data_IF_171032678719
#
_entry.id   IF_171032678719
#
_cell.length_a   1.000
_cell.length_b   1.000
_cell.length_c   1.000
_cell.angle_alpha   90.00
_cell.angle_beta   90.00
_cell.angle_gamma   90.00
#
_symmetry.space_group_name_H-M   'P 1'
#
loop_
_entity.id
_entity.type
_entity.pdbx_description
1 polymer ?
#
# COMPACT_ATOMS: atom_id res chain seq x y z
N UNK A 1 -15.79 -12.21 14.57
CA UNK A 1 -15.37 -11.20 13.53
C UNK A 1 -14.15 -11.20 13.54
N UNK A 2 -14.14 -10.22 12.40
CA UNK A 2 -12.41 -10.70 12.22
C UNK A 2 -11.92 -9.39 13.09
N UNK A 3 -10.82 -9.94 12.98
CA UNK A 3 -9.84 -9.12 13.88
C UNK A 3 -8.43 -8.10 13.38
N UNK A 4 -8.37 -8.38 11.98
CA UNK A 4 -7.36 -7.41 11.41
C UNK A 4 -8.04 -7.24 9.68
N UNK A 5 -7.57 -6.24 9.23
CA UNK A 5 -7.92 -5.88 8.14
C UNK A 5 -6.36 -5.72 7.21
N UNK A 6 -6.62 -5.95 6.08
CA UNK A 6 -5.79 -5.69 5.16
C UNK A 6 -5.96 -5.02 3.92
N UNK A 7 -6.24 -3.65 3.90
CA UNK A 7 -5.70 -2.69 2.60
C UNK A 7 -4.79 -2.46 1.37
N UNK A 8 -4.84 -2.88 0.20
CA UNK A 8 -4.12 -2.15 -0.79
C UNK A 8 -4.54 -1.13 -1.57
N UNK A 9 -3.52 -0.02 -1.31
CA UNK A 9 -3.71 0.92 -1.95
C UNK A 9 -3.54 1.25 -3.49
N UNK A 10 -4.08 1.22 -4.94
CA UNK A 10 -3.17 1.73 -5.67
C UNK A 10 -3.37 2.70 -5.97
N UNK A 11 -2.97 3.76 -6.95
CA UNK A 11 -3.20 4.93 -7.80
C UNK A 11 -2.61 4.65 -9.18
N UNK A 12 -3.37 4.50 -10.14
CA UNK A 12 -3.36 4.64 -11.33
C UNK A 12 -2.60 5.52 -12.19
N UNK A 13 -2.22 5.68 -13.42
CA UNK A 13 -1.22 7.05 -14.03
C UNK A 13 -3.03 7.93 -14.55
N UNK A 14 -3.56 6.82 -14.72
CA UNK A 14 -5.28 7.64 -15.28
C UNK A 14 -5.85 8.30 -13.95
N UNK A 15 -5.28 8.58 -13.11
CA UNK A 15 -5.92 9.09 -11.83
C UNK A 15 -7.09 8.11 -10.65
N UNK A 16 -7.16 6.78 -11.64
CA UNK A 16 -8.01 6.13 -10.83
C UNK A 16 -7.15 5.61 -9.60
N UNK A 17 -8.04 5.33 -8.75
CA UNK A 17 -7.89 4.36 -7.15
C UNK A 17 -8.60 3.22 -6.87
N UNK A 18 -7.77 2.25 -6.79
CA UNK A 18 -8.62 0.86 -6.41
C UNK A 18 -7.51 0.65 -5.26
N UNK A 19 -8.77 0.32 -3.53
CA UNK A 19 -8.76 0.20 -2.50
C UNK A 19 -9.07 -1.57 -2.31
N UNK A 20 -8.52 -2.57 -2.61
CA UNK A 20 -8.71 -3.79 -2.05
C UNK A 20 -8.67 -4.14 -1.00
N UNK A 21 -9.54 -4.68 0.32
CA UNK A 21 -9.48 -4.84 1.75
C UNK A 21 -9.69 -6.26 1.89
N UNK A 22 -9.31 -6.75 2.77
CA UNK A 22 -9.22 -8.16 3.56
C UNK A 22 -9.01 -8.17 4.61
N UNK A 23 -10.08 -9.30 5.22
CA UNK A 23 -10.50 -9.18 6.44
C UNK A 23 -9.78 -10.68 7.33
N UNK A 24 -9.08 -10.71 8.56
CA UNK A 24 -8.81 -12.04 9.17
C UNK A 24 -9.27 -11.95 10.50
N UNK A 25 -9.22 -13.27 10.87
CA UNK A 25 -9.46 -13.92 12.27
C UNK A 25 -8.29 -13.87 12.78
N UNK A 26 -6.99 -13.64 12.32
CA UNK A 26 -6.04 -14.31 12.74
C UNK A 26 -4.61 -13.68 12.25
N UNK A 27 -3.75 -13.34 13.10
CA UNK A 27 -2.99 -11.92 12.52
C UNK A 27 -1.81 -12.49 11.81
N UNK A 28 -1.39 -13.75 11.45
CA UNK A 28 -0.56 -14.13 10.77
C UNK A 28 -0.92 -14.98 9.21
N UNK A 29 -1.99 -14.83 9.28
CA UNK A 29 -3.06 -15.02 8.17
C UNK A 29 -3.04 -13.25 7.34
N UNK A 30 -3.20 -12.33 8.06
CA UNK A 30 -3.07 -10.88 8.32
C UNK A 30 -1.78 -10.65 7.80
N UNK A 31 -0.93 -10.86 8.48
CA UNK A 31 0.76 -10.60 7.88
C UNK A 31 1.34 -11.07 6.23
N UNK A 32 1.11 -12.31 6.33
CA UNK A 32 1.16 -12.81 5.36
C UNK A 32 0.48 -12.38 3.86
N UNK A 33 -0.24 -12.21 4.07
CA UNK A 33 -1.43 -11.17 3.02
C UNK A 33 -0.87 -9.82 2.86
N UNK A 34 -0.43 -9.05 4.01
CA UNK A 34 -0.18 -8.07 3.90
C UNK A 34 1.55 -7.83 3.22
N UNK A 35 2.14 -8.72 3.58
CA UNK A 35 3.79 -9.30 3.01
C UNK A 35 3.61 -9.61 1.44
N UNK A 36 2.54 -10.01 1.07
CA UNK A 36 2.03 -10.56 -0.30
C UNK A 36 1.65 -8.89 -1.16
N UNK A 37 1.12 -8.27 -0.52
CA UNK A 37 0.36 -7.24 -1.43
C UNK A 37 1.87 -6.52 -1.58
N UNK A 38 3.01 -6.49 -0.27
CA UNK A 38 3.84 -5.00 -0.44
C UNK A 38 5.24 -6.03 -1.46
N UNK A 39 5.26 -7.49 -1.32
CA UNK A 39 6.19 -7.76 -2.38
C UNK A 39 5.72 -7.12 -4.01
N UNK A 40 4.54 -7.27 -4.27
CA UNK A 40 3.67 -6.74 -5.65
C UNK A 40 3.63 -5.33 -5.88
N UNK A 41 3.72 -4.45 -4.56
CA UNK A 41 4.21 -2.99 -4.22
C UNK A 41 5.58 -2.73 -4.91
N UNK A 42 6.34 -3.39 -4.37
CA UNK A 42 7.78 -3.09 -4.43
C UNK A 42 8.41 -3.64 -6.04
N UNK A 43 7.47 -4.24 -6.49
CA UNK A 43 8.03 -4.64 -8.39
C UNK A 43 6.83 -3.79 -9.25
N UNK A 44 6.10 -3.34 -8.88
CA UNK A 44 4.39 -2.31 -9.12
C UNK A 44 5.15 -1.44 -10.66
N UNK A 45 4.26 -1.24 -11.27
CA UNK A 45 4.22 -0.04 -12.48
C UNK A 45 3.83 0.81 -11.70
N UNK A 46 2.59 0.84 -10.95
CA UNK A 46 1.93 2.14 -11.06
C UNK A 46 2.45 3.09 -9.93
N UNK A 47 2.08 3.95 -10.23
CA UNK A 47 2.25 5.45 -9.60
C UNK A 47 2.87 5.55 -7.86
N UNK A 48 1.79 4.81 -7.14
CA UNK A 48 1.54 4.64 -5.96
C UNK A 48 1.36 3.28 -5.82
N UNK A 49 1.72 2.55 -5.14
CA UNK A 49 1.29 1.00 -4.40
C UNK A 49 1.68 0.73 -3.18
N UNK A 50 0.46 0.67 -2.24
CA UNK A 50 0.80 0.81 -0.72
C UNK A 50 -0.34 -0.75 -0.16
N UNK A 51 0.36 -1.03 0.76
CA UNK A 51 0.04 -2.18 1.95
C UNK A 51 -0.10 -1.51 2.95
N UNK A 52 -0.95 -1.75 3.87
CA UNK A 52 -1.63 -1.30 4.86
C UNK A 52 -2.16 -2.68 6.13
N UNK A 53 -1.99 -2.65 7.15
CA UNK A 53 -2.29 -3.87 8.10
C UNK A 53 -3.05 -2.93 9.13
N UNK A 54 -4.34 -3.57 9.69
CA UNK A 54 -4.89 -2.63 10.90
C UNK A 54 -5.39 -3.34 11.40
N UNK A 55 -5.64 -3.32 12.95
CA UNK A 55 -6.83 -3.86 13.82
C UNK A 55 -7.92 -3.93 13.25
N UNK A 56 -9.34 -4.52 13.79
CA UNK A 56 -10.83 -4.88 13.41
C UNK A 56 -11.25 -3.21 14.63
N UNK A 57 -10.26 -2.54 15.61
CA UNK A 57 -10.36 -1.45 15.99
C UNK A 57 -10.66 -0.18 15.13
N UNK A 58 -9.54 -0.32 13.91
CA UNK A 58 -8.64 0.36 13.06
C UNK A 58 -7.40 0.84 13.74
N UNK A 59 -6.70 0.07 14.34
CA UNK A 59 -5.32 0.64 14.67
C UNK A 59 -4.75 0.32 13.78
N UNK A 60 -3.86 0.99 12.83
CA UNK A 60 -3.06 1.01 11.99
C UNK A 60 -1.72 -0.12 12.61
N UNK A 61 -1.18 -0.99 12.13
CA UNK A 61 -0.41 -1.98 12.98
C UNK A 61 1.07 -1.82 12.19
N UNK A 62 0.84 -2.03 10.61
CA UNK A 62 1.83 -2.13 9.64
C UNK A 62 1.28 -1.20 8.35
N UNK A 63 2.10 -0.32 7.69
CA UNK A 63 2.05 0.52 6.46
C UNK A 63 3.20 0.78 5.71
N UNK A 64 3.13 0.76 4.41
CA UNK A 64 4.12 0.70 3.42
C UNK A 64 3.66 1.26 2.20
N UNK A 65 3.75 2.21 1.52
CA UNK A 65 4.04 2.75 0.03
C UNK A 65 4.68 3.09 -0.22
N UNK A 66 5.00 2.23 -2.02
CA UNK A 66 6.05 2.89 -2.91
C UNK A 66 5.52 3.41 -3.76
N UNK A 67 5.99 4.67 -3.60
CA UNK A 67 5.64 5.46 -5.07
C UNK A 67 6.78 5.56 -5.90
N UNK A 68 6.47 5.36 -7.11
CA UNK A 68 7.21 4.69 -8.56
C UNK A 68 6.99 5.63 -9.68
N UNK A 69 7.93 5.99 -10.35
CA UNK A 69 7.97 7.40 -10.86
C UNK A 69 8.71 7.99 -10.86
N UNK A 70 9.65 8.85 -11.79
CA UNK A 70 10.91 10.29 -11.89
C UNK A 70 10.48 10.98 -10.57
N UNK A 71 11.07 11.21 -9.94
CA UNK A 71 10.98 12.72 -9.21
C UNK A 71 11.49 14.01 -10.07
N UNK A 72 10.39 14.64 -10.10
CA UNK A 72 11.25 15.80 -11.26
C UNK A 72 12.49 16.57 -10.56
N UNK A 73 13.18 15.70 -11.44
CA UNK A 73 14.52 16.73 -11.39
C UNK A 73 14.35 18.49 -10.90
N UNK A 74 14.64 18.91 -9.72
CA UNK A 74 14.48 20.10 -9.20
C UNK A 74 15.60 20.64 -10.30
N UNK A 75 14.99 21.46 -11.25
CA UNK A 75 15.88 22.33 -12.41
C UNK A 75 16.64 23.44 -11.53
N UNK A 76 17.95 23.00 -10.96
CA UNK A 76 18.40 24.49 -10.01
C UNK A 76 19.02 24.76 -11.45
N UNK A 77 17.81 26.12 -11.04
CA UNK A 77 18.54 27.73 -12.14
C UNK A 77 19.45 28.40 -11.74
N UNK A 78 20.45 28.48 -11.38
CA UNK A 78 21.31 28.97 -11.09
C UNK A 78 20.95 30.67 -11.98
N UNK A 79 20.74 31.71 -11.38
CA UNK A 79 21.33 32.91 -11.56
C UNK A 79 21.54 34.23 -10.88
#
# INVERSE_FOLDING_TARGET
MPKYLVTEIQHWDTGAVQTPTWSFDDRNKAEAKYHTVLSQAAVSTLPVHSAMLFTDEGFTLESKCYKHGAEPEEETTEG
#
